data_IF_107100594064
#
_entry.id   IF_107100594064
#
_cell.length_a   1.000
_cell.length_b   1.000
_cell.length_c   1.000
_cell.angle_alpha   90.00
_cell.angle_beta   90.00
_cell.angle_gamma   90.00
#
_symmetry.space_group_name_H-M   'P 1'
#
loop_
_entity.id
_entity.type
_entity.pdbx_description
1 polymer ?
#
# COMPACT_ATOMS: atom_id res chain seq x y z
N UNK A 1 31.67 20.20 -5.14
CA UNK A 1 30.06 19.63 -5.58
C UNK A 1 29.89 19.08 -3.90
N UNK A 2 28.73 20.00 -3.29
CA UNK A 2 28.61 19.54 -2.17
C UNK A 2 27.67 17.71 -2.29
N UNK A 3 27.95 17.17 -1.20
CA UNK A 3 27.36 15.57 -1.78
C UNK A 3 25.64 15.95 -0.75
N UNK A 4 24.74 15.52 -1.27
CA UNK A 4 23.24 15.94 -0.63
C UNK A 4 23.31 15.31 1.02
N UNK A 5 22.80 15.32 2.14
CA UNK A 5 22.56 14.33 2.68
C UNK A 5 20.81 14.10 2.88
N UNK A 6 20.94 12.98 2.71
CA UNK A 6 19.16 12.38 3.20
C UNK A 6 18.93 12.14 3.76
N UNK A 7 17.70 13.04 4.41
CA UNK A 7 16.42 12.51 5.05
C UNK A 7 15.31 12.16 4.54
N UNK A 8 15.02 10.89 5.05
CA UNK A 8 14.11 9.96 4.43
C UNK A 8 13.44 9.44 5.66
N UNK A 9 11.75 9.71 5.18
CA UNK A 9 11.25 8.55 6.55
C UNK A 9 10.41 7.23 6.20
N UNK A 10 10.56 6.55 7.05
CA UNK A 10 10.17 5.53 6.47
C UNK A 10 8.08 5.38 6.17
N UNK A 11 7.96 4.74 5.21
CA UNK A 11 6.24 4.39 5.59
C UNK A 11 5.72 2.86 5.87
N UNK A 12 5.32 2.95 6.73
CA UNK A 12 4.48 1.38 7.28
C UNK A 12 2.88 1.10 7.23
N UNK A 13 2.71 0.10 7.29
CA UNK A 13 0.84 -0.04 7.75
C UNK A 13 0.93 -0.59 9.27
N UNK A 14 0.22 0.04 9.81
CA UNK A 14 0.07 0.34 11.47
C UNK A 14 -1.83 0.13 12.01
N UNK A 15 -1.98 -0.42 12.82
CA UNK A 15 -2.96 -0.37 13.28
C UNK A 15 -2.96 -0.73 15.11
N UNK A 16 -3.77 -0.17 15.65
CA UNK A 16 -4.08 -0.29 17.21
C UNK A 16 -4.66 -1.43 17.36
N UNK A 17 -5.89 -2.27 16.38
CA UNK A 17 -6.84 -3.26 16.56
C UNK A 17 -5.98 -4.45 16.13
N UNK A 18 -5.40 -4.67 15.27
CA UNK A 18 -4.79 -5.91 14.62
C UNK A 18 -3.41 -5.63 14.64
N UNK A 19 -2.95 -7.28 15.27
CA UNK A 19 -1.40 -7.45 15.18
C UNK A 19 -0.66 -8.26 13.81
N UNK A 20 -1.32 -8.61 13.35
CA UNK A 20 -0.94 -9.43 12.00
C UNK A 20 -1.87 -8.71 11.24
N UNK A 21 -1.30 -9.07 9.92
CA UNK A 21 -1.92 -9.21 8.36
C UNK A 21 -2.76 -10.41 8.19
N UNK A 22 -2.86 -11.25 9.04
CA UNK A 22 -3.66 -12.78 9.64
C UNK A 22 -5.17 -12.60 10.43
N UNK A 23 -4.77 -11.51 10.98
CA UNK A 23 -6.23 -11.16 11.65
C UNK A 23 -6.89 -10.00 11.15
N UNK A 24 -7.02 -9.71 9.85
CA UNK A 24 -7.42 -8.75 8.98
C UNK A 24 -9.19 -9.23 8.77
N UNK A 25 -10.04 -8.81 9.22
CA UNK A 25 -11.36 -9.81 8.23
C UNK A 25 -11.47 -9.56 7.06
N UNK A 26 -12.48 -9.99 6.51
CA UNK A 26 -12.70 -9.72 4.93
C UNK A 26 -13.50 -8.30 4.97
N UNK A 27 -13.43 -7.52 4.23
CA UNK A 27 -13.63 -6.01 4.18
C UNK A 27 -13.34 -5.24 5.06
N UNK A 28 -12.09 -5.58 5.39
CA UNK A 28 -11.18 -4.41 6.34
C UNK A 28 -10.87 -2.86 5.37
N UNK A 29 -10.84 -2.13 6.42
CA UNK A 29 -10.46 -0.83 5.81
C UNK A 29 -9.22 -0.22 6.15
N UNK A 30 -8.86 -0.25 5.24
CA UNK A 30 -7.28 0.42 4.80
C UNK A 30 -7.47 1.65 4.72
N UNK A 31 -7.22 3.14 5.15
CA UNK A 31 -6.82 4.17 4.29
C UNK A 31 -5.58 4.32 4.09
N UNK A 32 -5.42 4.76 3.23
CA UNK A 32 -4.68 5.47 2.30
C UNK A 32 -4.51 6.59 1.77
N UNK A 33 -2.89 7.12 1.58
CA UNK A 33 -2.72 8.11 0.73
C UNK A 33 -3.15 8.72 -0.63
N UNK A 34 -3.97 9.88 -1.04
CA UNK A 34 -4.41 9.97 -2.21
C UNK A 34 -3.80 10.90 -2.94
N UNK A 35 -2.31 11.47 -2.74
CA UNK A 35 -1.84 11.64 -3.80
C UNK A 35 -0.81 11.03 -4.56
N UNK A 36 -0.58 10.65 -6.01
CA UNK A 36 -0.06 9.71 -6.85
C UNK A 36 1.38 9.51 -6.15
N UNK A 37 1.58 9.94 -5.55
CA UNK A 37 3.61 9.35 -4.73
C UNK A 37 3.03 8.19 -3.54
N UNK A 38 2.58 8.90 -3.25
CA UNK A 38 2.32 8.32 -1.46
C UNK A 38 1.00 7.11 -2.10
N UNK A 39 0.16 7.32 -3.06
CA UNK A 39 -0.67 6.01 -3.18
C UNK A 39 0.33 5.02 -3.66
N UNK A 40 1.19 5.56 -4.97
CA UNK A 40 1.71 4.39 -5.31
C UNK A 40 2.90 3.64 -4.30
N UNK A 41 3.12 3.98 -3.26
CA UNK A 41 4.50 3.23 -2.18
C UNK A 41 2.91 2.67 -1.57
N UNK A 42 1.86 3.00 -1.29
CA UNK A 42 1.22 2.09 -0.34
C UNK A 42 0.15 1.18 -1.42
N UNK A 43 0.62 1.32 -2.42
CA UNK A 43 -0.11 0.18 -3.08
C UNK A 43 1.10 -0.99 -3.64
N UNK A 44 2.16 -0.40 -3.57
CA UNK A 44 3.48 -1.72 -3.89
C UNK A 44 3.60 -2.20 -2.08
N UNK A 45 3.72 -1.35 -1.25
CA UNK A 45 3.51 -1.97 0.05
C UNK A 45 2.79 -2.98 0.49
N UNK A 46 1.16 -2.53 -0.12
CA UNK A 46 0.48 -3.79 0.26
C UNK A 46 0.17 -5.01 -0.28
N UNK A 47 0.72 -4.59 -1.81
CA UNK A 47 0.80 -6.04 -2.46
C UNK A 47 2.51 -7.15 -2.19
N UNK A 48 3.56 -6.11 -1.55
CA UNK A 48 4.50 -6.85 -0.93
C UNK A 48 4.01 -7.89 0.39
N UNK A 49 2.72 -6.90 1.07
CA UNK A 49 2.42 -7.70 1.92
C UNK A 49 1.35 -8.42 1.54
N UNK A 50 1.03 -9.11 0.56
CA UNK A 50 0.58 -10.08 0.02
C UNK A 50 -1.13 -9.82 -0.35
N UNK A 51 -1.76 -8.64 0.16
CA UNK A 51 -3.04 -8.10 0.55
C UNK A 51 -3.99 -8.07 -0.75
N UNK A 52 -2.86 -7.43 -1.56
CA UNK A 52 -3.66 -7.44 -2.92
C UNK A 52 -2.26 -7.80 -4.05
N UNK A 53 -2.94 -7.54 -5.38
CA UNK A 53 -2.33 -7.96 -6.73
C UNK A 53 -2.70 -7.18 -7.70
N UNK A 54 -1.36 -6.17 -8.08
CA UNK A 54 -1.23 -5.33 -9.24
C UNK A 54 -0.84 -5.63 -10.39
N UNK A 55 -1.45 -5.15 -11.24
CA UNK A 55 -1.09 -4.95 -12.68
C UNK A 55 0.25 -4.74 -13.06
N UNK A 56 0.86 -6.03 -13.39
CA UNK A 56 2.69 -6.21 -13.36
C UNK A 56 2.98 -5.87 -14.57
N UNK A 57 2.31 -5.08 -15.18
CA UNK A 57 2.54 -4.43 -16.81
C UNK A 57 3.00 -2.96 -16.55
N UNK A 58 2.21 -2.67 -15.14
CA UNK A 58 2.35 -1.54 -14.58
C UNK A 58 4.08 -1.20 -13.84
N UNK A 59 5.03 -0.25 -14.25
CA UNK A 59 5.71 -0.83 -12.47
C UNK A 59 6.23 0.04 -11.68
N UNK A 60 5.67 1.57 -11.79
CA UNK A 60 5.15 2.66 -10.84
C UNK A 60 3.90 3.76 -11.38
N UNK A 61 3.57 4.31 -10.16
CA UNK A 61 2.29 5.30 -10.66
C UNK A 61 0.85 4.46 -10.18
N UNK A 62 1.13 3.30 -9.20
CA UNK A 62 -0.21 2.99 -9.20
C UNK A 62 -1.22 3.46 -8.68
N UNK A 63 -2.08 3.20 -8.99
CA UNK A 63 -3.64 3.63 -8.55
C UNK A 63 -5.08 2.74 -8.00
N UNK A 64 -5.74 3.05 -7.38
CA UNK A 64 -6.68 1.63 -6.99
C UNK A 64 -7.20 0.92 -8.37
N UNK A 65 -7.38 1.58 -9.37
CA UNK A 65 -7.82 0.97 -11.17
C UNK A 65 -6.86 -0.03 -11.66
N UNK A 66 -5.84 0.05 -10.71
CA UNK A 66 -4.50 -1.17 -11.20
C UNK A 66 -4.22 -2.16 -10.03
N UNK A 67 -5.61 -2.63 -9.62
CA UNK A 67 -5.86 -3.86 -8.70
C UNK A 67 -6.21 -4.39 -9.52
N UNK A 68 -5.69 -5.55 -9.62
CA UNK A 68 -6.07 -6.63 -10.40
C UNK A 68 -6.51 -8.12 -9.91
N UNK A 69 -6.40 -8.24 -8.55
CA UNK A 69 -6.87 -9.31 -7.51
C UNK A 69 -7.16 -8.41 -6.32
N UNK A 70 -7.97 -8.84 -4.94
CA UNK A 70 -7.76 -8.33 -3.84
C UNK A 70 -8.89 -9.53 -3.09
N UNK A 71 -8.55 -10.45 -2.25
CA UNK A 71 -8.90 -11.70 -2.20
C UNK A 71 -9.48 -11.34 -0.47
N UNK A 72 -8.98 -10.57 -0.49
CA UNK A 72 -9.22 -9.99 1.33
C UNK A 72 -10.61 -8.91 1.01
N UNK A 73 -11.03 -8.33 0.24
CA UNK A 73 -12.00 -8.03 -0.20
C UNK A 73 -11.88 -6.21 0.80
N UNK A 74 -10.70 -6.08 0.73
CA UNK A 74 -10.22 -4.55 1.58
C UNK A 74 -10.66 -3.89 0.68
N UNK A 75 -11.03 -2.56 1.94
CA UNK A 75 -12.01 -1.56 1.27
C UNK A 75 -10.90 -0.48 1.50
N UNK A 76 -10.44 0.54 0.46
CA UNK A 76 -9.40 1.63 0.42
C UNK A 76 -10.22 2.93 0.73
N UNK A 77 -10.04 3.82 1.93
CA UNK A 77 -10.50 5.01 2.74
C UNK A 77 -9.83 6.00 2.69
#
# INVERSE_FOLDING_TARGET
MIKPYPFTTGIGLYSEKYHSLADFPVGAKIAIMNDVINMDRALAMLQQAGLIVLNANKKSNYSLLDIIDNPRKIIFI
#
